data_IF_642268594676
#
_entry.id   IF_642268594676
#
_cell.length_a   1.000
_cell.length_b   1.000
_cell.length_c   1.000
_cell.angle_alpha   90.00
_cell.angle_beta   90.00
_cell.angle_gamma   90.00
#
_symmetry.space_group_name_H-M   'P 1'
#
loop_
_entity.id
_entity.type
_entity.pdbx_description
1 polymer ?
#
# COMPACT_ATOMS: atom_id res chain seq x y z
N UNK A 1 -10.60 5.62 44.50
CA UNK A 1 -10.70 5.31 43.55
C UNK A 1 -11.62 6.51 42.56
N UNK A 2 -11.00 6.85 41.29
CA UNK A 2 -10.98 7.48 40.13
C UNK A 2 -10.91 6.77 39.03
N UNK A 3 -10.47 7.57 38.08
CA UNK A 3 -10.31 7.03 36.57
C UNK A 3 -9.77 8.03 36.18
N UNK A 4 -8.97 7.87 35.07
CA UNK A 4 -8.09 8.64 33.97
C UNK A 4 -8.95 8.29 32.73
N UNK A 5 -8.86 9.37 32.40
CA UNK A 5 -10.25 8.72 30.98
C UNK A 5 -8.80 9.96 29.86
N UNK A 6 -8.40 8.97 29.00
CA UNK A 6 -7.39 9.61 27.89
C UNK A 6 -8.62 9.80 26.09
N UNK A 7 -9.00 10.55 26.03
CA UNK A 7 -9.72 10.34 24.83
C UNK A 7 -9.21 10.68 23.54
N UNK A 8 -9.64 9.50 22.58
CA UNK A 8 -8.74 8.97 21.59
C UNK A 8 -10.17 9.34 20.00
N UNK A 9 -9.45 9.07 19.08
CA UNK A 9 -10.62 9.40 17.85
C UNK A 9 -11.29 8.08 17.66
N UNK A 10 -11.44 6.81 18.34
CA UNK A 10 -11.98 5.60 18.45
C UNK A 10 -12.97 5.37 19.62
N UNK A 11 -11.82 5.15 20.34
CA UNK A 11 -13.15 5.22 22.21
C UNK A 11 -11.73 5.45 23.27
N UNK A 12 -12.49 6.27 23.89
CA UNK A 12 -12.10 7.03 25.12
C UNK A 12 -11.51 5.77 26.22
N UNK A 13 -10.25 5.71 26.12
CA UNK A 13 -9.06 4.70 27.01
C UNK A 13 -9.13 4.72 28.55
N UNK A 14 -9.91 4.34 29.67
CA UNK A 14 -10.51 4.67 30.77
C UNK A 14 -9.74 3.73 31.75
N UNK A 15 -9.04 4.02 32.39
CA UNK A 15 -7.56 3.56 33.45
C UNK A 15 -8.19 4.01 35.03
N UNK A 16 -8.50 2.27 35.22
CA UNK A 16 -8.90 2.92 36.90
C UNK A 16 -7.49 2.98 37.80
N UNK A 17 -8.40 3.75 38.87
CA UNK A 17 -7.48 4.25 39.70
C UNK A 17 -7.93 4.18 41.21
N UNK A 18 -7.49 2.48 41.41
CA UNK A 18 -7.65 2.89 42.90
C UNK A 18 -6.87 3.75 44.29
N UNK A 19 -6.44 3.92 44.04
CA UNK A 19 -5.50 4.85 45.38
C UNK A 19 -4.45 5.58 44.33
N UNK A 20 -4.52 7.16 44.46
CA UNK A 20 -3.74 8.52 43.77
C UNK A 20 -3.50 9.31 44.55
N UNK A 21 -1.97 8.90 45.38
CA UNK A 21 -1.76 10.00 46.26
C UNK A 21 -0.06 11.15 45.63
N UNK A 22 -0.53 12.44 45.92
CA UNK A 22 0.39 13.20 45.38
C UNK A 22 0.58 14.52 46.28
N UNK A 23 2.02 13.85 46.96
CA UNK A 23 2.13 14.91 48.24
C UNK A 23 3.38 15.84 47.67
N UNK A 24 3.00 17.43 47.63
CA UNK A 24 3.56 18.31 47.13
C UNK A 24 4.28 19.21 48.46
N UNK A 25 5.38 19.59 48.65
CA UNK A 25 5.90 19.83 49.83
C UNK A 25 6.45 21.27 49.11
N UNK A 26 6.46 22.53 49.44
CA UNK A 26 6.94 23.88 49.18
C UNK A 26 7.82 24.39 50.78
N UNK A 27 9.07 24.56 50.06
CA UNK A 27 9.49 25.09 51.82
C UNK A 27 10.66 25.60 51.63
N UNK A 28 11.52 26.60 51.53
CA UNK A 28 12.66 27.42 51.46
C UNK A 28 13.14 27.00 50.01
N UNK A 29 12.13 27.60 49.14
CA UNK A 29 12.60 27.49 47.48
C UNK A 29 12.80 26.59 47.21
N UNK A 30 12.33 25.07 47.56
CA UNK A 30 12.91 23.64 47.35
C UNK A 30 10.77 23.59 47.23
N UNK A 31 10.92 22.28 46.01
CA UNK A 31 9.87 21.98 46.35
C UNK A 31 10.10 20.02 45.83
N UNK A 32 9.14 19.45 47.16
CA UNK A 32 9.93 17.73 47.04
C UNK A 32 8.10 17.17 46.65
N UNK A 33 7.91 16.28 46.11
CA UNK A 33 6.91 15.80 45.11
C UNK A 33 7.21 14.44 45.13
N UNK A 34 6.14 13.76 46.00
CA UNK A 34 6.23 12.12 46.34
C UNK A 34 4.39 11.94 45.22
N UNK A 35 4.56 10.90 44.06
CA UNK A 35 3.69 10.42 43.40
C UNK A 35 3.23 8.89 43.80
N UNK A 36 2.16 8.33 44.13
CA UNK A 36 2.11 7.36 44.26
C UNK A 36 0.99 6.67 43.41
N UNK A 37 0.69 6.07 42.40
CA UNK A 37 -0.53 5.97 42.05
C UNK A 37 -0.34 4.00 41.85
N UNK A 38 -1.93 3.42 41.87
CA UNK A 38 -2.33 2.13 42.00
C UNK A 38 -3.21 2.65 40.91
N UNK A 39 -3.33 1.90 39.20
CA UNK A 39 -3.97 1.75 38.59
C UNK A 39 -4.57 0.39 38.06
N UNK A 40 -4.97 -0.08 39.22
CA UNK A 40 -6.22 -1.43 39.28
C UNK A 40 -5.18 -2.54 38.53
N UNK A 41 -5.96 -2.99 37.43
CA UNK A 41 -5.47 -3.77 36.58
C UNK A 41 -4.19 -3.22 35.49
N UNK A 42 -3.85 -2.41 35.60
CA UNK A 42 -2.60 -1.54 34.66
C UNK A 42 -1.08 -1.88 35.65
N UNK A 43 -1.29 -1.68 36.96
CA UNK A 43 0.12 -2.01 37.34
C UNK A 43 0.32 -0.32 38.46
N UNK A 44 1.29 -0.29 39.15
CA UNK A 44 1.85 0.80 40.26
C UNK A 44 2.68 1.25 39.13
N UNK A 45 2.70 2.77 40.11
CA UNK A 45 3.58 3.74 39.60
C UNK A 45 3.91 4.45 40.81
N UNK A 46 5.35 4.86 40.99
CA UNK A 46 5.87 5.67 42.22
C UNK A 46 7.18 6.80 41.74
N UNK A 47 6.89 7.95 42.48
CA UNK A 47 7.78 8.84 42.09
C UNK A 47 8.19 9.59 43.27
N UNK A 48 9.49 10.05 42.97
CA UNK A 48 10.28 11.07 44.38
C UNK A 48 11.09 12.04 43.18
N UNK A 49 10.43 13.60 43.44
CA UNK A 49 10.94 14.19 42.21
C UNK A 49 11.40 15.29 43.80
N UNK A 50 12.53 15.91 43.30
CA UNK A 50 12.90 16.98 44.21
C UNK A 50 13.18 18.18 43.56
N UNK A 51 13.20 19.44 43.27
CA UNK A 51 13.88 20.57 42.53
C UNK A 51 13.87 21.57 43.84
N UNK A 52 15.05 22.19 44.01
CA UNK A 52 16.16 22.68 44.19
C UNK A 52 16.10 24.49 43.92
N UNK A 53 15.67 24.87 44.42
CA UNK A 53 16.39 26.51 44.16
C UNK A 53 15.56 26.99 42.60
N UNK A 54 14.10 26.80 42.87
CA UNK A 54 13.00 26.77 42.00
C UNK A 54 13.14 28.06 41.43
N UNK A 55 13.46 28.94 42.16
CA UNK A 55 13.29 30.19 41.50
C UNK A 55 15.21 31.26 40.88
N UNK A 56 15.95 30.04 40.32
CA UNK A 56 17.24 30.31 39.94
C UNK A 56 17.27 29.10 39.14
N UNK A 57 18.55 27.92 39.23
CA UNK A 57 19.19 27.06 39.39
C UNK A 57 18.36 25.95 38.74
N UNK A 58 16.95 25.67 39.66
CA UNK A 58 15.82 24.95 39.03
C UNK A 58 16.73 23.59 38.68
N UNK A 59 17.36 23.10 39.27
CA UNK A 59 18.12 21.52 39.83
C UNK A 59 16.85 20.35 40.49
N UNK A 60 17.17 19.59 39.27
CA UNK A 60 16.01 18.35 39.35
C UNK A 60 16.95 17.25 39.91
N UNK A 61 16.30 16.18 40.71
CA UNK A 61 16.77 15.12 41.49
C UNK A 61 15.68 14.52 41.67
N UNK A 62 15.78 13.07 41.32
CA UNK A 62 14.36 12.19 41.69
C UNK A 62 14.84 10.43 41.42
N UNK A 63 13.26 9.90 42.01
CA UNK A 63 13.44 8.48 41.04
C UNK A 63 11.71 8.08 41.03
N UNK A 64 12.30 7.12 39.84
CA UNK A 64 10.38 6.90 39.12
C UNK A 64 11.14 5.71 39.38
N UNK A 65 9.86 4.88 39.74
CA UNK A 65 9.91 3.73 39.60
C UNK A 65 8.56 3.26 38.67
N UNK A 66 8.47 2.12 38.04
CA UNK A 66 6.76 1.85 37.84
C UNK A 66 7.01 0.48 37.31
N UNK A 67 5.90 -0.57 37.68
CA UNK A 67 5.57 -1.57 37.06
C UNK A 67 4.34 -1.84 36.60
N UNK A 68 4.15 -2.10 34.99
CA UNK A 68 3.24 -2.13 34.84
C UNK A 68 2.61 -3.86 34.13
N UNK A 69 1.04 -4.14 34.13
CA UNK A 69 1.16 -5.57 33.88
C UNK A 69 0.18 -5.72 32.87
N UNK A 70 -0.26 -4.54 32.30
CA UNK A 70 -0.78 -4.23 31.08
C UNK A 70 -0.80 -2.89 30.31
N UNK A 71 -0.42 -3.10 29.02
CA UNK A 71 -0.04 -2.20 28.23
C UNK A 71 -1.63 -1.37 27.07
N UNK A 72 -2.55 -2.28 27.58
CA UNK A 72 -3.74 -1.73 27.04
C UNK A 72 -3.84 0.01 26.71
N UNK A 73 -3.27 0.67 27.47
CA UNK A 73 -3.42 2.13 27.73
C UNK A 73 -2.13 3.06 26.37
N UNK A 74 -1.14 2.03 25.79
CA UNK A 74 -0.79 2.44 24.99
C UNK A 74 -1.44 3.08 23.64
N UNK A 75 -2.48 2.38 23.12
CA UNK A 75 -2.71 2.35 21.85
C UNK A 75 -3.49 3.73 22.09
N UNK A 76 -4.12 4.89 23.05
CA UNK A 76 -4.51 5.48 23.55
C UNK A 76 -3.23 6.95 22.75
N UNK A 77 -1.95 6.79 22.78
CA UNK A 77 -1.09 7.98 22.13
C UNK A 77 -0.49 6.98 20.53
N UNK A 78 -0.93 5.74 20.73
CA UNK A 78 -0.81 5.78 18.79
C UNK A 78 -1.63 4.30 18.67
N UNK A 79 -2.73 5.03 17.94
CA UNK A 79 -4.56 4.65 17.35
C UNK A 79 -4.20 3.20 16.24
N UNK A 80 -2.93 3.85 16.21
CA UNK A 80 -2.80 2.53 14.78
C UNK A 80 -2.71 1.01 15.35
N UNK A 81 -2.32 1.31 16.95
CA UNK A 81 -1.76 -0.27 17.37
C UNK A 81 -2.77 -0.14 18.25
N UNK A 82 -3.35 -1.59 18.04
CA UNK A 82 -4.49 -2.10 18.68
C UNK A 82 -4.06 -3.10 19.35
N UNK A 83 -4.79 -4.14 20.45
CA UNK A 83 -4.56 -5.43 21.32
C UNK A 83 -3.40 -5.13 22.05
N UNK A 84 -3.02 -3.99 22.48
CA UNK A 84 -1.47 -4.04 23.06
C UNK A 84 -1.63 -4.63 24.29
N UNK A 85 -0.60 -5.76 24.64
CA UNK A 85 -0.39 -6.27 25.59
C UNK A 85 1.17 -6.48 25.91
N UNK A 86 1.92 -6.68 27.25
CA UNK A 86 3.02 -6.71 27.66
C UNK A 86 2.83 -6.35 29.21
N UNK A 87 4.52 -6.38 29.23
CA UNK A 87 4.60 -5.94 30.81
C UNK A 87 6.01 -4.67 30.75
N UNK A 88 5.98 -3.49 31.12
CA UNK A 88 6.73 -2.63 31.63
C UNK A 88 7.32 -2.60 33.30
N UNK A 89 8.57 -2.78 33.26
CA UNK A 89 9.09 -2.44 34.46
C UNK A 89 9.99 -1.11 34.10
N UNK A 90 10.23 0.24 34.78
CA UNK A 90 11.11 1.51 34.53
C UNK A 90 11.94 1.54 36.04
N UNK A 91 13.14 1.29 36.30
CA UNK A 91 13.50 1.88 37.43
C UNK A 91 14.35 3.18 37.02
N UNK A 92 14.38 4.39 37.38
CA UNK A 92 14.78 5.45 36.35
C UNK A 92 15.59 6.45 37.64
N UNK A 93 16.62 7.07 37.48
CA UNK A 93 17.05 8.35 38.50
C UNK A 93 17.02 9.47 37.77
N UNK A 94 16.43 10.57 37.67
CA UNK A 94 16.48 12.20 37.18
C UNK A 94 17.39 12.93 37.88
N UNK A 95 18.74 13.63 37.19
CA UNK A 95 18.98 14.82 37.89
C UNK A 95 19.31 15.52 36.66
N UNK A 96 19.95 16.98 36.83
CA UNK A 96 20.07 18.18 36.59
C UNK A 96 19.35 19.12 36.55
N UNK A 97 19.08 19.40 35.68
CA UNK A 97 17.48 20.82 35.63
C UNK A 97 16.53 20.46 34.98
N UNK A 98 15.48 21.65 35.46
CA UNK A 98 14.35 21.34 34.25
C UNK A 98 14.64 21.27 33.29
N UNK A 99 15.66 22.58 32.61
CA UNK A 99 15.36 22.72 31.17
C UNK A 99 16.29 21.49 30.24
N UNK A 100 16.97 21.00 31.46
CA UNK A 100 18.11 19.91 30.55
C UNK A 100 18.58 18.85 31.71
N UNK A 101 17.26 18.08 31.87
CA UNK A 101 16.82 17.12 32.53
C UNK A 101 17.92 15.83 32.08
N UNK A 102 18.64 15.10 32.92
CA UNK A 102 19.41 14.02 32.82
C UNK A 102 18.89 12.79 33.50
N UNK A 103 18.88 11.39 32.98
CA UNK A 103 18.07 10.36 33.13
C UNK A 103 19.00 9.37 33.09
N UNK A 104 19.54 8.46 34.45
CA UNK A 104 20.03 7.42 34.27
C UNK A 104 19.16 6.22 34.83
N UNK A 105 19.59 4.98 34.45
CA UNK A 105 18.83 3.60 34.62
C UNK A 105 17.94 3.13 33.68
N UNK A 106 17.22 1.98 33.94
CA UNK A 106 16.54 1.48 32.35
C UNK A 106 15.14 1.24 32.92
N UNK A 107 14.09 1.24 31.62
CA UNK A 107 13.05 0.84 31.25
C UNK A 107 12.95 -0.43 30.34
N UNK A 108 12.36 -1.71 30.84
CA UNK A 108 12.13 -2.48 29.91
C UNK A 108 10.86 -3.06 29.44
N UNK A 109 10.46 -3.15 28.47
CA UNK A 109 9.00 -3.64 28.18
C UNK A 109 9.22 -5.09 28.08
N UNK A 110 8.65 -5.97 28.44
CA UNK A 110 8.91 -8.14 27.94
C UNK A 110 7.58 -8.12 27.67
N UNK A 111 7.63 -9.41 26.81
CA UNK A 111 6.55 -10.02 26.07
C UNK A 111 5.44 -9.27 25.31
N UNK A 112 6.01 -8.11 24.63
CA UNK A 112 5.12 -6.99 24.08
C UNK A 112 4.48 -7.71 22.95
N UNK A 113 2.89 -7.27 22.40
CA UNK A 113 2.50 -8.21 21.58
C UNK A 113 1.22 -6.64 21.02
N UNK A 114 1.32 -6.89 19.70
CA UNK A 114 0.33 -5.80 19.27
C UNK A 114 -0.36 -5.88 17.88
N UNK A 115 -1.71 -5.55 17.67
CA UNK A 115 -2.02 -5.73 16.27
C UNK A 115 -2.23 -4.86 15.46
N UNK A 116 -2.00 -4.64 13.97
CA UNK A 116 -1.64 -3.52 13.04
C UNK A 116 -2.81 -3.68 12.17
N UNK A 117 -4.43 -3.35 12.48
CA UNK A 117 -5.19 -3.61 11.87
C UNK A 117 -5.37 -3.21 10.36
N UNK A 118 -4.90 -2.01 9.84
CA UNK A 118 -4.36 -1.59 9.13
C UNK A 118 -3.72 -2.27 7.83
N UNK A 119 -2.36 -3.07 8.53
CA UNK A 119 -1.93 -4.07 7.89
C UNK A 119 -2.32 -5.47 7.80
N UNK A 120 -3.14 -5.67 8.39
CA UNK A 120 -3.55 -6.98 8.91
C UNK A 120 -2.59 -7.66 9.47
N UNK A 121 -1.86 -7.17 10.15
CA UNK A 121 -0.90 -7.63 11.19
C UNK A 121 -0.37 -7.94 12.45
N UNK A 122 0.02 -8.53 12.94
CA UNK A 122 0.42 -8.57 14.31
C UNK A 122 1.86 -8.52 14.63
N UNK A 123 2.54 -8.03 15.58
CA UNK A 123 3.40 -7.61 16.28
C UNK A 123 4.17 -8.11 17.44
N UNK A 124 4.98 -8.83 17.77
CA UNK A 124 5.66 -9.10 18.89
C UNK A 124 6.98 -8.70 19.13
N UNK A 125 7.39 -8.60 20.46
CA UNK A 125 8.49 -8.09 20.40
C UNK A 125 8.65 -8.81 21.73
N UNK A 126 10.00 -9.94 22.34
CA UNK A 126 10.56 -10.56 23.41
C UNK A 126 10.76 -9.58 24.76
N UNK A 127 11.41 -8.69 24.06
CA UNK A 127 12.08 -7.36 25.11
C UNK A 127 12.42 -6.43 24.33
N UNK A 128 12.07 -5.15 24.88
CA UNK A 128 12.31 -3.57 24.02
C UNK A 128 13.38 -3.30 25.76
N UNK A 129 14.44 -2.89 25.47
CA UNK A 129 15.26 -2.06 26.28
C UNK A 129 15.63 -0.74 26.21
N UNK A 130 15.40 -0.02 26.93
CA UNK A 130 15.64 1.69 26.62
C UNK A 130 16.57 1.70 27.98
N UNK A 131 17.91 2.37 28.07
CA UNK A 131 18.58 2.72 29.02
C UNK A 131 19.21 4.06 29.07
N UNK A 132 19.91 4.53 30.10
CA UNK A 132 20.79 5.28 29.73
C UNK A 132 22.07 5.61 31.86
N UNK A 133 22.97 5.96 31.09
CA UNK A 133 24.21 5.80 32.21
C UNK A 133 24.51 7.27 32.85
N UNK A 134 23.36 8.23 32.63
CA UNK A 134 23.49 9.56 33.20
C UNK A 134 23.89 10.83 32.51
N UNK A 135 25.14 9.91 31.51
CA UNK A 135 26.03 11.06 30.70
C UNK A 135 25.24 11.89 29.59
N UNK A 136 24.05 11.61 29.33
CA UNK A 136 23.08 12.17 28.49
C UNK A 136 22.21 11.83 27.30
N UNK A 137 23.07 10.04 27.22
CA UNK A 137 22.60 9.32 25.79
C UNK A 137 21.61 8.18 26.66
N UNK A 138 20.17 8.57 25.67
CA UNK A 138 19.69 7.23 26.26
C UNK A 138 19.58 6.16 24.63
N UNK A 139 19.94 5.53 25.19
CA UNK A 139 19.85 3.59 24.20
C UNK A 139 18.88 2.90 24.64
N UNK A 140 18.10 2.67 22.90
CA UNK A 140 16.97 1.72 22.59
C UNK A 140 17.53 0.66 22.15
N UNK A 141 17.20 -0.58 22.23
CA UNK A 141 17.15 -1.70 21.73
C UNK A 141 16.21 -2.43 21.92
N UNK A 142 15.41 -2.63 20.50
CA UNK A 142 14.51 -4.33 20.74
C UNK A 142 15.03 -4.73 19.75
N UNK A 143 14.24 -6.13 19.77
CA UNK A 143 14.02 -7.59 18.79
C UNK A 143 12.09 -7.08 18.42
N UNK A 144 11.82 -7.05 17.20
CA UNK A 144 10.80 -7.22 17.01
C UNK A 144 10.40 -8.59 15.89
N UNK A 145 9.46 -9.49 15.71
CA UNK A 145 9.06 -10.31 15.07
C UNK A 145 7.74 -10.04 14.69
N UNK A 146 7.63 -10.73 13.25
CA UNK A 146 5.84 -10.36 12.88
C UNK A 146 6.21 -11.74 11.52
N UNK A 147 5.34 -12.65 10.87
CA UNK A 147 5.19 -13.60 10.15
C UNK A 147 6.15 -14.39 10.98
N UNK A 148 7.49 -14.96 9.77
CA UNK A 148 8.56 -15.74 10.16
C UNK A 148 9.90 -15.03 10.19
N UNK A 149 9.42 -13.86 10.22
CA UNK A 149 10.63 -12.94 10.24
C UNK A 149 11.43 -11.78 11.60
N UNK A 150 11.52 -11.55 11.63
CA UNK A 150 12.67 -10.07 13.00
C UNK A 150 13.16 -9.21 12.36
N UNK A 151 12.93 -8.09 13.22
CA UNK A 151 13.62 -6.67 13.16
C UNK A 151 13.94 -6.24 14.24
N UNK A 152 15.42 -6.50 14.35
CA UNK A 152 16.10 -5.22 15.84
C UNK A 152 16.26 -4.13 15.02
N UNK A 153 15.99 -3.60 16.20
CA UNK A 153 16.09 -1.71 16.31
C UNK A 153 17.04 -1.13 17.50
N UNK A 154 17.66 -0.69 17.23
CA UNK A 154 18.82 0.03 18.02
C UNK A 154 18.60 1.68 17.69
N UNK A 155 18.86 2.57 18.91
CA UNK A 155 18.63 4.02 18.49
C UNK A 155 19.79 4.27 19.75
N UNK A 156 19.65 5.97 19.60
CA UNK A 156 20.77 6.52 20.45
C UNK A 156 19.82 7.92 20.88
N UNK A 157 19.42 8.37 21.65
CA UNK A 157 18.37 9.97 22.01
C UNK A 157 19.57 10.50 22.48
N UNK A 158 19.53 11.69 22.22
CA UNK A 158 20.33 13.12 23.47
C UNK A 158 19.17 13.69 23.40
N UNK A 159 18.97 14.55 24.74
CA UNK A 159 17.89 14.94 24.88
C UNK A 159 17.89 16.11 24.63
N UNK A 160 19.63 16.93 25.15
CA UNK A 160 20.21 18.02 24.94
C UNK A 160 19.81 18.61 23.82
N UNK A 161 20.30 17.97 22.43
CA UNK A 161 20.48 17.97 21.29
C UNK A 161 19.05 17.81 20.82
N UNK A 162 18.42 17.24 21.51
CA UNK A 162 16.93 16.48 20.50
C UNK A 162 17.42 15.53 19.48
N UNK A 163 19.06 15.11 19.38
CA UNK A 163 19.17 14.06 18.13
C UNK A 163 18.63 12.98 18.56
N UNK A 164 17.98 12.23 17.51
CA UNK A 164 17.74 10.57 17.08
C UNK A 164 18.38 10.58 16.12
N UNK A 165 19.16 9.14 16.43
CA UNK A 165 19.48 8.04 15.68
C UNK A 165 18.74 6.52 15.92
N UNK A 166 18.48 5.96 14.93
CA UNK A 166 17.91 4.98 14.91
C UNK A 166 18.31 4.04 13.78
N UNK A 167 18.86 2.88 14.11
CA UNK A 167 19.20 2.02 13.19
C UNK A 167 18.44 0.46 13.37
N UNK A 168 17.54 0.25 11.81
CA UNK A 168 16.55 -0.92 11.63
C UNK A 168 17.20 -1.89 10.68
N UNK A 169 17.11 -2.96 11.24
CA UNK A 169 17.93 -4.20 10.47
C UNK A 169 17.17 -5.60 10.52
N UNK A 170 16.55 -6.03 9.46
CA UNK A 170 15.38 -6.97 9.69
C UNK A 170 15.70 -7.86 8.62
N UNK A 171 15.26 -9.21 8.82
CA UNK A 171 14.84 -10.52 7.65
C UNK A 171 14.04 -10.92 7.83
N UNK A 172 13.49 -10.85 6.22
CA UNK A 172 11.74 -11.72 5.58
C UNK A 172 10.88 -11.32 7.05
N UNK A 173 10.88 -9.91 7.20
CA UNK A 173 10.26 -9.44 8.38
C UNK A 173 8.72 -9.18 7.62
N UNK A 174 7.80 -9.92 7.66
CA UNK A 174 6.13 -9.53 7.61
C UNK A 174 5.80 -8.29 7.90
N UNK A 175 5.42 -7.33 6.74
CA UNK A 175 4.41 -5.11 7.48
C UNK A 175 2.92 -5.53 6.72
N UNK A 176 2.86 -6.63 5.95
CA UNK A 176 1.55 -6.64 5.96
C UNK A 176 0.92 -7.84 5.87
N UNK A 177 -0.12 -8.04 5.47
CA UNK A 177 -0.80 -9.48 5.46
C UNK A 177 -2.14 -9.29 5.27
N UNK A 178 -2.61 -8.20 4.57
CA UNK A 178 -4.06 -7.51 4.11
C UNK A 178 -4.22 -8.11 3.14
N UNK A 179 -5.75 -8.51 2.64
CA UNK A 179 -6.17 -8.63 1.24
C UNK A 179 -5.74 -8.00 0.19
N UNK A 180 -5.01 -6.25 0.48
CA UNK A 180 -4.35 -5.25 -0.60
C UNK A 180 -3.37 -5.52 -0.98
N UNK A 181 -2.25 -5.81 0.39
CA UNK A 181 -1.10 -5.57 0.55
C UNK A 181 -0.42 -7.40 1.37
N UNK A 182 0.20 -8.23 0.38
CA UNK A 182 1.25 -8.54 1.31
C UNK A 182 2.38 -8.50 0.82
N UNK A 183 3.21 -8.20 2.29
CA UNK A 183 4.57 -7.93 1.98
C UNK A 183 5.54 -8.32 3.32
N UNK A 184 6.82 -9.07 2.59
CA UNK A 184 7.91 -9.03 3.52
C UNK A 184 9.24 -8.24 3.05
N UNK A 185 9.84 -7.71 4.10
CA UNK A 185 11.10 -6.72 4.14
C UNK A 185 12.22 -7.07 4.48
N UNK A 186 13.75 -6.88 4.02
CA UNK A 186 14.88 -7.21 4.74
C UNK A 186 15.33 -5.78 4.68
N UNK A 187 15.06 -4.79 5.75
CA UNK A 187 15.71 -3.99 5.86
C UNK A 187 16.68 -3.29 6.83
N UNK A 188 17.96 -2.95 6.28
CA UNK A 188 18.94 -2.13 6.96
C UNK A 188 19.12 -0.28 6.50
N UNK A 189 18.15 0.22 7.77
CA UNK A 189 17.92 1.91 7.40
C UNK A 189 18.46 2.37 8.92
N UNK A 190 18.90 3.64 8.62
CA UNK A 190 19.45 4.42 9.13
C UNK A 190 17.96 5.58 8.92
N UNK A 191 17.92 6.17 10.35
CA UNK A 191 16.80 6.99 10.88
C UNK A 191 17.70 8.01 11.73
N UNK A 192 18.00 9.16 11.18
CA UNK A 192 18.47 10.35 11.82
C UNK A 192 17.34 11.57 11.65
N UNK A 193 17.59 12.21 13.31
CA UNK A 193 16.91 13.16 13.37
C UNK A 193 17.12 14.04 14.24
N UNK A 194 16.90 15.52 13.86
CA UNK A 194 17.62 16.46 15.32
C UNK A 194 16.30 18.09 14.48
N UNK A 195 17.30 19.09 15.09
CA UNK A 195 16.37 20.36 14.71
C UNK A 195 16.35 20.65 13.67
N UNK A 196 17.29 20.11 12.54
CA UNK A 196 17.38 20.80 11.04
C UNK A 196 16.13 19.63 10.42
N UNK A 197 15.88 18.29 10.54
CA UNK A 197 15.16 17.70 10.04
C UNK A 197 15.39 16.22 10.04
N UNK A 198 14.71 15.16 9.39
CA UNK A 198 14.53 14.01 9.06
C UNK A 198 15.13 13.70 7.83
N UNK A 199 16.62 12.44 8.64
CA UNK A 199 16.82 12.15 7.41
C UNK A 199 16.87 10.56 7.26
N UNK A 200 16.53 9.96 6.42
CA UNK A 200 16.19 8.25 6.09
C UNK A 200 17.42 8.11 5.36
N UNK A 201 18.42 7.15 5.43
CA UNK A 201 19.25 6.20 4.47
C UNK A 201 19.18 4.83 4.21
N UNK A 202 19.58 3.76 3.47
CA UNK A 202 20.09 2.86 3.54
C UNK A 202 19.26 1.74 1.91
N UNK A 203 18.81 0.54 2.73
CA UNK A 203 18.00 -0.35 1.61
C UNK A 203 17.39 -0.96 2.28
N UNK A 204 16.24 -1.30 1.04
CA UNK A 204 15.10 -1.86 1.18
C UNK A 204 14.92 -3.55 0.75
N UNK A 205 15.29 -4.37 0.93
CA UNK A 205 14.70 -5.96 -0.29
C UNK A 205 13.55 -6.14 -0.10
N UNK A 206 12.96 -6.26 -0.77
CA UNK A 206 11.19 -7.11 -0.55
C UNK A 206 11.34 -8.38 -1.46
N UNK A 207 12.01 -9.52 -0.54
CA UNK A 207 12.02 -10.71 -0.97
C UNK A 207 9.94 -11.43 -1.88
N UNK A 208 9.58 -10.98 -0.54
CA UNK A 208 7.87 -11.32 -1.26
C UNK A 208 7.27 -10.50 -1.33
N UNK A 209 6.40 -9.89 -2.44
CA UNK A 209 4.83 -8.85 -1.84
C UNK A 209 3.79 -9.57 -3.17
N UNK A 210 2.78 -9.39 -2.90
CA UNK A 210 1.65 -9.10 -3.64
C UNK A 210 0.65 -8.40 -3.09
N UNK A 211 0.70 -7.59 -4.33
CA UNK A 211 -0.31 -5.84 -4.71
C UNK A 211 -1.45 -6.64 -5.26
N UNK A 212 -2.64 -6.16 -4.73
CA UNK A 212 -3.87 -6.65 -5.08
C UNK A 212 -4.90 -4.90 -4.82
N UNK A 213 -4.93 -4.73 -5.97
CA UNK A 213 -5.97 -2.99 -6.13
C UNK A 213 -7.10 -3.42 -6.90
N UNK A 214 -7.35 -4.61 -7.48
CA UNK A 214 -8.51 -4.86 -8.03
C UNK A 214 -10.06 -4.71 -7.25
N UNK A 215 -10.31 -3.73 -7.75
CA UNK A 215 -11.71 -3.04 -7.21
C UNK A 215 -11.74 -2.32 -5.72
N UNK A 216 -10.29 -1.53 -5.60
CA UNK A 216 -10.10 -0.25 -4.41
C UNK A 216 -10.41 0.96 -5.54
N UNK A 217 -11.69 0.84 -4.87
CA UNK A 217 -12.50 2.78 -4.74
C UNK A 217 -11.50 3.13 -3.61
N UNK A 218 -11.84 4.34 -4.06
CA UNK A 218 -10.86 5.38 -2.73
C UNK A 218 -11.20 4.89 -1.28
N UNK A 219 -12.03 4.27 -1.13
CA UNK A 219 -12.24 4.02 0.26
C UNK A 219 -11.79 2.48 0.73
N UNK A 220 -11.36 1.08 0.01
CA UNK A 220 -10.45 -0.41 0.14
C UNK A 220 -8.52 0.70 -0.34
N UNK A 221 -8.61 1.23 0.65
CA UNK A 221 -6.70 0.80 1.64
C UNK A 221 -5.90 0.68 0.37
N UNK A 222 -5.60 1.15 -0.68
CA UNK A 222 -4.66 1.50 -1.17
C UNK A 222 -4.07 2.60 -0.69
N UNK A 223 -2.84 2.60 0.08
CA UNK A 223 -2.42 3.04 0.82
C UNK A 223 -2.23 4.58 -0.03
N UNK A 224 -2.86 5.51 -0.20
CA UNK A 224 -2.83 6.70 0.04
C UNK A 224 -1.46 7.63 0.78
N UNK A 225 -0.75 8.10 -0.26
CA UNK A 225 0.33 9.30 0.52
C UNK A 225 -0.89 10.72 -0.24
N UNK A 226 -1.02 10.80 1.43
CA UNK A 226 -1.79 11.82 1.52
C UNK A 226 -1.84 12.73 0.52
N UNK A 227 -2.20 13.04 -0.42
CA UNK A 227 -2.09 14.55 -0.80
C UNK A 227 -2.59 15.59 0.56
N UNK A 228 -2.03 16.90 0.23
CA UNK A 228 -1.46 17.88 0.96
C UNK A 228 -3.24 18.52 0.93
N UNK A 229 -3.76 18.61 2.48
CA UNK A 229 -4.59 18.77 2.69
C UNK A 229 -4.45 20.17 3.30
N UNK A 230 -5.20 20.99 2.36
CA UNK A 230 -5.59 22.78 1.90
C UNK A 230 -6.23 22.92 3.76
N UNK A 231 -5.48 23.25 4.53
CA UNK A 231 -6.54 23.88 5.12
C UNK A 231 -7.21 25.75 4.96
N UNK A 232 -8.19 25.47 4.37
CA UNK A 232 -9.22 27.01 4.47
C UNK A 232 -9.89 27.76 5.69
N UNK A 233 -8.51 28.29 6.30
CA UNK A 233 -9.27 29.00 7.57
C UNK A 233 -9.54 30.80 7.38
N UNK A 234 -10.56 31.10 7.77
CA UNK A 234 -10.73 32.88 7.28
C UNK A 234 -10.07 33.40 5.96
N UNK A 235 -10.55 32.41 4.88
CA UNK A 235 -9.86 33.22 3.06
C UNK A 235 -8.91 33.10 3.10
N UNK A 236 -7.75 33.15 4.23
CA UNK A 236 -6.43 33.12 3.79
C UNK A 236 -5.78 31.36 3.56
N UNK A 237 -5.29 31.07 2.84
CA UNK A 237 -4.43 30.10 2.08
C UNK A 237 -3.53 29.69 3.61
N UNK A 238 -3.75 29.05 4.19
CA UNK A 238 -2.12 28.61 5.21
C UNK A 238 -2.11 27.17 4.50
N UNK A 239 -0.86 27.10 4.16
CA UNK A 239 -0.27 25.72 3.77
C UNK A 239 -0.36 25.01 4.78
N UNK A 240 -0.53 24.33 5.01
CA UNK A 240 -0.31 23.03 6.55
C UNK A 240 0.78 22.50 5.84
N UNK A 241 1.98 23.11 6.91
CA UNK A 241 3.50 22.60 6.88
C UNK A 241 3.44 21.38 7.39
N UNK A 242 2.82 20.22 6.96
CA UNK A 242 2.65 18.98 7.13
C UNK A 242 4.23 18.98 7.84
N UNK A 243 4.41 17.74 8.84
CA UNK A 243 5.85 17.60 9.66
C UNK A 243 6.33 16.52 8.66
N UNK A 244 6.29 16.30 7.11
CA UNK A 244 6.35 15.62 6.45
C UNK A 244 7.32 16.96 5.50
N UNK A 245 7.32 18.44 6.13
CA UNK A 245 8.22 19.16 5.23
C UNK A 245 9.85 19.56 5.75
N UNK A 246 10.15 18.41 6.44
CA UNK A 246 11.65 18.70 6.42
C UNK A 246 12.33 17.19 6.70
N UNK A 247 11.97 16.05 5.53
CA UNK A 247 12.40 14.89 5.07
C UNK A 247 13.28 14.93 4.19
N UNK A 248 14.78 13.77 4.66
CA UNK A 248 15.74 13.67 3.25
C UNK A 248 15.38 12.43 3.24
N UNK A 249 15.24 11.84 2.00
CA UNK A 249 14.99 10.89 2.08
C UNK A 249 16.50 9.69 0.75
N UNK A 250 16.88 9.09 0.99
CA UNK A 250 18.31 8.38 0.38
C UNK A 250 18.12 6.86 0.27
N UNK A 251 17.18 6.21 -0.35
CA UNK A 251 16.61 4.33 0.13
C UNK A 251 16.55 3.71 -1.00
N UNK A 252 17.53 2.96 -1.16
CA UNK A 252 17.43 1.37 -2.36
C UNK A 252 16.68 0.76 -2.02
N UNK A 253 15.35 0.57 -2.98
CA UNK A 253 14.18 -0.40 -3.19
C UNK A 253 15.03 -1.71 -3.70
N UNK A 254 15.05 -2.93 -3.15
CA UNK A 254 15.30 -4.13 -4.82
C UNK A 254 14.19 -5.06 -4.60
N UNK A 255 13.30 -5.03 -5.28
CA UNK A 255 12.33 -6.29 -5.83
C UNK A 255 13.20 -8.16 -5.82
N UNK A 256 12.54 -9.02 -5.21
CA UNK A 256 13.10 -9.79 -5.68
C UNK A 256 12.52 -10.90 -6.45
N UNK A 257 12.27 -12.23 -6.00
CA UNK A 257 12.06 -13.38 -7.64
C UNK A 257 10.26 -13.31 -7.06
N UNK A 258 9.45 -13.24 -6.35
CA UNK A 258 7.63 -13.26 -6.02
C UNK A 258 7.58 -12.23 -5.48
N UNK A 259 7.59 -11.01 -6.57
CA UNK A 259 6.64 -9.31 -6.82
C UNK A 259 5.73 -9.89 -7.32
N UNK A 260 4.24 -10.24 -6.86
CA UNK A 260 3.12 -9.86 -7.70
C UNK A 260 2.13 -9.02 -7.76
N UNK A 261 1.69 -8.04 -8.62
CA UNK A 261 0.93 -7.03 -8.51
C UNK A 261 -0.40 -7.11 -9.72
N UNK A 262 -1.08 -7.06 -8.94
CA UNK A 262 -2.79 -7.16 -9.82
C UNK A 262 -3.61 -6.35 -9.25
N UNK A 263 -3.61 -5.29 -10.56
CA UNK A 263 -4.15 -3.94 -10.55
C UNK A 263 -5.68 -4.07 -11.65
N UNK A 264 -6.42 -3.24 -12.15
CA UNK A 264 -7.32 -3.29 -12.71
C UNK A 264 -6.84 -3.43 -14.09
N UNK A 265 -6.11 -2.84 -14.76
CA UNK A 265 -5.40 -3.59 -16.18
C UNK A 265 -4.64 -4.00 -16.38
N UNK A 266 -3.84 -4.32 -15.31
CA UNK A 266 -2.43 -5.35 -15.30
C UNK A 266 -2.41 -6.46 -14.40
N UNK A 267 -1.75 -7.45 -14.47
CA UNK A 267 -1.51 -8.44 -13.81
C UNK A 267 0.11 -9.24 -14.13
N UNK A 268 0.81 -9.18 -13.11
CA UNK A 268 2.20 -9.34 -13.68
C UNK A 268 3.19 -9.54 -12.44
N UNK A 269 4.23 -10.20 -12.46
CA UNK A 269 5.31 -10.24 -11.88
C UNK A 269 6.32 -9.50 -12.06
N UNK A 270 6.85 -8.58 -11.18
CA UNK A 270 8.07 -7.53 -11.06
C UNK A 270 9.52 -8.13 -10.30
N UNK A 271 10.27 -7.28 -11.45
CA UNK A 271 11.59 -7.39 -10.47
C UNK A 271 12.69 -6.30 -10.87
N UNK A 272 13.72 -6.06 -10.00
CA UNK A 272 14.82 -4.89 -10.42
C UNK A 272 14.95 -3.62 -9.27
N UNK A 273 15.30 -2.77 -9.09
CA UNK A 273 15.54 -1.95 -8.25
C UNK A 273 15.58 -0.32 -8.61
N UNK A 274 15.06 0.64 -7.40
CA UNK A 274 14.78 1.71 -7.66
C UNK A 274 15.21 2.51 -6.12
N UNK A 275 16.38 3.23 -6.52
CA UNK A 275 16.54 4.10 -5.79
C UNK A 275 16.01 5.38 -5.43
N UNK A 276 15.29 6.05 -4.22
CA UNK A 276 14.51 7.36 -4.29
C UNK A 276 15.12 7.89 -3.51
N UNK A 277 15.04 9.42 -3.57
CA UNK A 277 15.55 10.21 -3.57
C UNK A 277 14.60 11.87 -3.24
N UNK A 278 14.66 11.99 -1.69
CA UNK A 278 13.83 13.11 -1.60
C UNK A 278 14.09 14.40 -0.84
N UNK A 279 14.06 15.14 -1.15
CA UNK A 279 14.83 16.50 -0.28
C UNK A 279 13.90 17.39 0.20
N UNK A 280 13.54 18.09 1.08
CA UNK A 280 12.48 19.03 1.77
C UNK A 280 11.75 19.68 0.32
N UNK A 281 10.45 19.75 0.66
CA UNK A 281 9.90 20.50 -0.57
C UNK A 281 9.71 19.77 -1.89
N UNK A 282 10.49 19.05 -2.37
CA UNK A 282 10.44 18.41 -3.64
C UNK A 282 10.11 17.12 -4.20
N UNK A 283 9.08 16.79 -5.20
CA UNK A 283 8.94 15.66 -5.52
C UNK A 283 9.92 14.71 -4.99
N UNK A 284 9.35 13.24 -4.87
CA UNK A 284 10.65 12.55 -4.99
C UNK A 284 11.23 11.81 -5.94
N UNK A 285 12.14 11.91 -6.41
CA UNK A 285 13.07 11.47 -7.61
C UNK A 285 13.42 9.77 -7.61
N UNK A 286 13.58 9.74 -8.99
CA UNK A 286 13.73 7.72 -8.98
C UNK A 286 14.69 8.02 -9.76
N UNK A 287 15.74 6.80 -9.32
CA UNK A 287 16.64 6.41 -10.71
C UNK A 287 16.80 4.87 -10.37
N UNK A 288 16.63 3.89 -11.16
CA UNK A 288 16.59 2.72 -11.49
C UNK A 288 15.41 2.41 -12.31
N UNK A 289 15.37 0.92 -12.89
CA UNK A 289 14.87 0.32 -13.24
C UNK A 289 13.57 -0.52 -12.64
N UNK A 290 12.70 -0.93 -13.08
CA UNK A 290 11.47 -2.16 -12.72
C UNK A 290 10.92 -2.61 -14.32
N UNK A 291 11.33 -4.11 -14.21
CA UNK A 291 10.58 -5.13 -15.57
C UNK A 291 9.52 -5.90 -14.81
N UNK A 292 8.52 -6.56 -16.01
CA UNK A 292 7.45 -6.90 -15.79
C UNK A 292 8.71 -8.40 -16.10
N UNK A 293 8.21 -9.54 -15.25
CA UNK A 293 8.88 -10.73 -16.07
C UNK A 293 8.12 -11.62 -16.73
N UNK A 294 6.55 -12.02 -16.06
CA UNK A 294 5.46 -12.18 -16.81
C UNK A 294 4.27 -10.97 -16.60
N UNK A 295 3.84 -11.11 -17.56
CA UNK A 295 2.63 -10.03 -17.59
C UNK A 295 1.59 -9.93 -17.99
N UNK A 296 0.58 -10.13 -17.81
CA UNK A 296 -1.23 -9.66 -18.97
C UNK A 296 -1.57 -8.61 -18.57
N UNK A 297 -1.63 -8.07 -20.16
CA UNK A 297 -2.46 -6.37 -19.90
C UNK A 297 -3.71 -6.61 -20.55
N UNK A 298 -4.61 -6.05 -20.21
CA UNK A 298 -6.28 -5.64 -20.19
C UNK A 298 -6.31 -4.62 -21.16
N UNK A 299 -6.84 -4.79 -22.65
CA UNK A 299 -6.99 -3.78 -23.60
C UNK A 299 -8.20 -4.01 -23.98
N UNK A 300 -9.67 -3.31 -23.92
CA UNK A 300 -10.78 -3.24 -24.01
C UNK A 300 -11.08 -4.35 -23.71
N UNK A 301 -10.70 -5.02 -22.67
CA UNK A 301 -11.66 -6.55 -21.90
C UNK A 301 -10.83 -7.38 -22.62
N UNK A 302 -9.73 -7.40 -23.41
CA UNK A 302 -9.06 -8.69 -24.19
C UNK A 302 -7.63 -8.70 -23.29
N UNK A 303 -7.26 -9.87 -22.75
CA UNK A 303 -5.89 -10.29 -21.88
C UNK A 303 -5.02 -10.30 -22.81
N UNK A 304 -3.94 -9.49 -23.24
CA UNK A 304 -3.32 -9.37 -24.21
C UNK A 304 -1.70 -9.72 -23.23
N UNK A 305 -0.85 -11.14 -24.19
CA UNK A 305 0.03 -11.04 -22.81
C UNK A 305 1.06 -9.63 -23.47
N UNK A 306 2.08 -9.52 -22.06
CA UNK A 306 3.29 -9.27 -22.32
C UNK A 306 4.53 -9.35 -22.98
N UNK A 307 5.32 -9.03 -23.77
CA UNK A 307 6.49 -9.99 -24.85
C UNK A 307 7.73 -9.08 -23.80
N UNK A 308 7.52 -7.86 -23.24
CA UNK A 308 8.44 -6.95 -22.46
C UNK A 308 7.82 -5.88 -22.10
N UNK A 309 8.16 -5.30 -20.65
CA UNK A 309 7.48 -4.72 -19.87
C UNK A 309 8.94 -3.74 -19.15
N UNK A 310 8.71 -2.77 -19.27
CA UNK A 310 10.18 -2.23 -18.48
C UNK A 310 9.40 -0.17 -18.19
N UNK A 311 10.02 -0.29 -16.32
CA UNK A 311 9.53 1.20 -15.88
C UNK A 311 10.71 1.35 -15.83
N UNK A 312 11.19 2.32 -16.02
CA UNK A 312 12.39 3.04 -16.59
C UNK A 312 12.56 4.50 -15.64
N UNK A 313 13.46 4.72 -14.51
CA UNK A 313 13.71 5.86 -13.68
C UNK A 313 14.53 6.52 -13.83
N UNK A 314 14.49 7.45 -14.90
CA UNK A 314 15.84 8.45 -15.38
C UNK A 314 16.88 9.46 -14.31
N UNK A 315 15.95 9.63 -12.97
CA UNK A 315 15.90 10.59 -11.85
C UNK A 315 15.27 11.90 -11.63
N UNK A 316 13.56 11.78 -12.58
CA UNK A 316 12.94 11.94 -12.28
C UNK A 316 11.33 12.10 -11.29
N UNK A 317 10.98 12.32 -11.20
CA UNK A 317 9.75 12.21 -10.33
C UNK A 317 9.51 10.43 -10.51
N UNK A 318 9.13 9.92 -9.16
CA UNK A 318 8.80 8.58 -8.80
C UNK A 318 7.60 8.61 -9.39
N UNK A 319 6.49 9.24 -9.44
CA UNK A 319 5.22 9.37 -9.93
C UNK A 319 4.84 9.41 -11.57
N UNK A 320 5.90 9.72 -12.47
CA UNK A 320 6.17 9.64 -13.78
C UNK A 320 7.40 9.00 -14.08
N UNK A 321 7.43 7.79 -14.20
CA UNK A 321 9.13 7.35 -14.52
C UNK A 321 8.28 7.29 -16.40
N UNK A 322 9.62 6.55 -17.19
CA UNK A 322 9.67 6.24 -18.75
C UNK A 322 8.83 4.87 -18.68
N UNK A 323 8.41 4.36 -19.71
CA UNK A 323 7.44 3.31 -20.15
C UNK A 323 8.26 2.92 -21.16
N UNK A 324 8.50 1.42 -21.52
CA UNK A 324 8.83 0.44 -22.07
C UNK A 324 8.57 -0.54 -22.52
N UNK A 325 7.13 -0.95 -23.05
CA UNK A 325 6.45 -2.10 -23.04
C UNK A 325 6.11 -2.30 -24.31
N UNK A 326 5.81 -3.49 -24.83
CA UNK A 326 5.20 -4.29 -26.00
C UNK A 326 4.35 -5.09 -25.16
N UNK A 327 2.95 -4.84 -25.92
CA UNK A 327 2.07 -5.96 -25.19
C UNK A 327 1.39 -6.97 -27.17
N UNK A 328 1.59 -8.09 -27.20
CA UNK A 328 1.16 -8.33 -28.45
C UNK A 328 -0.21 -9.86 -28.40
N UNK A 329 -0.71 -9.93 -29.46
CA UNK A 329 -1.92 -11.07 -29.91
C UNK A 329 -0.87 -11.96 -31.28
N UNK A 330 -0.64 -13.25 -31.00
CA UNK A 330 -0.37 -14.03 -31.65
C UNK A 330 -1.91 -14.61 -32.30
N UNK A 331 -1.99 -14.73 -33.69
CA UNK A 331 -3.67 -15.53 -34.25
C UNK A 331 -2.81 -16.78 -34.89
N UNK A 332 -2.85 -18.06 -34.85
CA UNK A 332 -2.32 -18.94 -35.44
C UNK A 332 -2.73 -19.32 -36.35
N UNK A 333 -3.95 -19.31 -36.35
CA UNK A 333 -4.91 -19.43 -37.66
C UNK A 333 -4.70 -18.69 -38.89
N UNK A 334 -4.36 -17.65 -38.53
CA UNK A 334 -3.93 -16.42 -39.57
C UNK A 334 -2.45 -16.27 -39.94
N UNK A 335 -1.71 -16.66 -39.02
CA UNK A 335 -0.20 -16.54 -38.79
C UNK A 335 0.14 -14.88 -38.69
N UNK A 336 -0.89 -14.70 -38.12
CA UNK A 336 -0.84 -13.30 -37.51
C UNK A 336 -0.31 -12.64 -36.39
N UNK A 337 0.55 -12.04 -36.47
CA UNK A 337 0.93 -11.50 -34.67
C UNK A 337 0.68 -9.52 -34.86
N UNK A 338 -0.44 -9.03 -33.99
CA UNK A 338 -1.25 -7.90 -33.97
C UNK A 338 -0.65 -7.08 -32.27
N UNK A 339 -0.22 -6.23 -32.18
CA UNK A 339 0.65 -5.64 -30.89
C UNK A 339 0.94 -4.44 -30.81
N UNK A 340 1.22 -3.81 -29.72
CA UNK A 340 1.47 -2.09 -29.40
C UNK A 340 2.68 -1.96 -28.64
N UNK A 341 3.28 -0.96 -29.35
CA UNK A 341 4.39 -0.98 -28.42
C UNK A 341 3.72 1.01 -27.21
N UNK A 342 4.00 0.72 -25.97
CA UNK A 342 3.77 1.99 -24.91
C UNK A 342 4.88 2.78 -24.55
N UNK A 343 4.85 3.64 -25.04
CA UNK A 343 6.19 4.21 -24.69
C UNK A 343 5.88 5.67 -24.22
N UNK A 344 6.72 6.57 -23.41
CA UNK A 344 6.75 7.67 -23.10
C UNK A 344 6.61 7.65 -21.68
N UNK A 345 6.14 9.12 -21.00
CA UNK A 345 6.06 8.88 -19.43
C UNK A 345 4.43 8.23 -19.24
N UNK A 346 4.69 7.89 -17.58
CA UNK A 346 3.49 7.19 -17.28
C UNK A 346 1.92 8.19 -17.66
N UNK A 347 1.90 9.53 -17.12
CA UNK A 347 1.04 10.50 -16.90
C UNK A 347 0.78 11.07 -19.15
N UNK A 348 1.99 10.40 -19.27
CA UNK A 348 1.26 11.01 -20.98
C UNK A 348 1.87 9.70 -22.03
N UNK A 349 1.30 8.66 -21.80
CA UNK A 349 1.74 7.30 -22.64
C UNK A 349 1.48 8.03 -23.88
N UNK A 350 2.13 6.96 -24.86
CA UNK A 350 2.00 7.08 -26.48
C UNK A 350 1.66 5.78 -26.84
N UNK A 351 0.76 4.80 -27.48
CA UNK A 351 0.36 3.95 -27.77
C UNK A 351 1.11 3.59 -29.85
N UNK A 352 1.76 3.11 -29.81
CA UNK A 352 2.13 2.47 -31.91
C UNK A 352 1.81 1.39 -31.61
N UNK A 353 1.09 1.04 -32.82
CA UNK A 353 0.49 0.21 -33.14
C UNK A 353 1.72 -0.70 -34.01
N UNK A 354 1.36 -1.96 -34.09
CA UNK A 354 2.48 -2.93 -35.00
C UNK A 354 1.72 -4.11 -35.58
N UNK A 355 2.33 -4.73 -36.35
CA UNK A 355 1.70 -6.24 -36.59
C UNK A 355 2.36 -6.63 -38.05
N UNK A 356 3.18 -7.61 -38.14
CA UNK A 356 3.39 -8.98 -38.61
C UNK A 356 2.48 -9.63 -39.03
N UNK A 357 2.29 -10.18 -40.50
CA UNK A 357 2.59 -8.89 -41.72
C UNK A 357 1.97 -7.50 -41.40
N UNK A 358 2.91 -6.44 -41.55
CA UNK A 358 2.33 -5.22 -41.91
C UNK A 358 0.93 -4.90 -42.55
N UNK A 359 0.09 -4.41 -41.56
CA UNK A 359 -0.95 -4.07 -42.07
C UNK A 359 -1.65 -2.87 -41.52
N UNK A 360 -2.83 -2.15 -41.90
CA UNK A 360 -3.46 -0.69 -41.46
C UNK A 360 -3.80 -0.97 -39.84
N UNK A 361 -3.82 0.04 -39.28
CA UNK A 361 -4.15 0.30 -37.31
C UNK A 361 -5.62 -0.85 -37.54
N UNK A 362 -6.54 -0.20 -38.00
CA UNK A 362 -8.19 -0.93 -37.94
C UNK A 362 -7.54 -2.23 -37.92
N UNK A 363 -7.06 -2.96 -38.83
CA UNK A 363 -6.93 -4.47 -39.19
C UNK A 363 -6.01 -4.89 -37.96
N UNK A 364 -5.46 -4.05 -36.79
CA UNK A 364 -4.36 -4.74 -35.98
C UNK A 364 -5.00 -4.93 -34.95
N UNK A 365 -6.01 -3.48 -34.43
CA UNK A 365 -6.93 -3.71 -33.67
C UNK A 365 -8.16 -4.52 -33.71
N UNK A 366 -8.48 -5.42 -34.76
CA UNK A 366 -9.47 -6.11 -35.09
C UNK A 366 -8.77 -7.16 -34.76
N UNK A 367 -7.39 -7.59 -34.79
CA UNK A 367 -6.90 -8.78 -34.25
C UNK A 367 -6.64 -8.99 -32.96
N UNK A 368 -5.81 -7.64 -32.14
CA UNK A 368 -5.94 -7.58 -31.25
C UNK A 368 -6.99 -7.82 -30.40
N UNK A 369 -8.48 -6.96 -30.40
CA UNK A 369 -9.25 -7.22 -30.13
C UNK A 369 -10.35 -8.54 -30.20
N UNK A 370 -10.39 -8.74 -31.14
CA UNK A 370 -11.42 -9.92 -32.01
C UNK A 370 -10.89 -10.87 -32.24
N UNK A 371 -9.33 -11.21 -32.35
CA UNK A 371 -8.52 -12.24 -32.51
C UNK A 371 -8.69 -13.24 -34.22
N UNK A 372 -9.72 -11.84 -35.02
CA UNK A 372 -9.24 -12.28 -36.53
C UNK A 372 -9.76 -10.55 -37.17
N UNK A 373 -9.91 -11.36 -38.47
CA UNK A 373 -9.53 -10.35 -39.75
C UNK A 373 -10.41 -9.05 -39.60
N UNK A 374 -10.70 -7.93 -39.57
CA UNK A 374 -11.47 -7.06 -39.82
C UNK A 374 -12.81 -7.66 -40.98
N UNK A 375 -13.99 -7.31 -40.75
CA UNK A 375 -15.28 -7.80 -41.93
C UNK A 375 -15.14 -9.06 -42.13
N UNK A 376 -14.54 -10.19 -40.83
CA UNK A 376 -14.65 -11.43 -40.71
C UNK A 376 -16.35 -11.90 -40.18
N UNK A 377 -17.51 -12.56 -40.71
CA UNK A 377 -18.78 -13.35 -40.41
C UNK A 377 -18.88 -13.50 -39.19
N UNK A 378 -19.35 -12.66 -38.46
CA UNK A 378 -19.39 -13.67 -36.91
C UNK A 378 -20.59 -12.67 -35.86
N UNK A 379 -21.63 -12.63 -36.71
CA UNK A 379 -22.79 -11.79 -35.85
C UNK A 379 -23.87 -11.86 -36.79
N UNK A 380 -25.14 -12.02 -36.96
CA UNK A 380 -26.42 -11.92 -37.93
C UNK A 380 -27.63 -12.12 -36.49
N UNK A 381 -28.44 -11.27 -36.09
CA UNK A 381 -29.51 -11.50 -35.51
C UNK A 381 -30.75 -11.95 -36.41
N UNK A 382 -31.51 -13.00 -36.51
CA UNK A 382 -32.43 -13.40 -37.50
C UNK A 382 -34.01 -13.34 -36.75
N UNK A 383 -34.73 -12.58 -37.24
CA UNK A 383 -36.43 -12.39 -36.99
C UNK A 383 -36.66 -13.50 -37.48
N UNK A 384 -37.06 -14.31 -37.66
CA UNK A 384 -37.99 -15.05 -38.08
C UNK A 384 -39.88 -15.65 -37.75
N UNK A 385 -40.65 -16.23 -38.20
CA UNK A 385 -42.25 -16.71 -38.00
C UNK A 385 -41.79 -17.63 -39.14
N UNK A 386 -43.15 -18.73 -38.36
CA UNK A 386 -44.00 -19.66 -39.29
C UNK A 386 -45.52 -19.04 -39.27
N UNK A 387 -45.29 -18.54 -40.47
CA UNK A 387 -47.04 -18.01 -41.17
C UNK A 387 -48.12 -19.30 -41.40
N UNK A 388 -47.81 -20.24 -41.67
CA UNK A 388 -48.17 -21.78 -41.87
C UNK A 388 -47.30 -22.49 -41.49
N UNK A 389 -47.77 -23.71 -41.39
CA UNK A 389 -46.76 -24.99 -40.94
C UNK A 389 -45.62 -25.47 -41.77
N UNK A 390 -45.94 -24.72 -43.38
CA UNK A 390 -45.28 -25.31 -44.89
C UNK A 390 -44.63 -23.65 -44.80
N UNK A 391 -44.55 -22.91 -44.04
CA UNK A 391 -43.99 -21.47 -44.73
C UNK A 391 -43.25 -20.58 -43.69
N UNK A 392 -42.09 -20.55 -43.77
CA UNK A 392 -41.15 -19.92 -42.55
C UNK A 392 -40.33 -18.68 -43.41
N UNK A 393 -41.06 -17.42 -42.75
CA UNK A 393 -40.22 -15.91 -43.25
C UNK A 393 -39.06 -15.75 -41.93
N UNK A 394 -38.31 -15.63 -42.27
CA UNK A 394 -37.28 -14.77 -41.60
C UNK A 394 -36.55 -13.81 -41.99
N UNK A 395 -36.21 -12.79 -41.15
CA UNK A 395 -35.03 -11.87 -41.70
C UNK A 395 -34.14 -11.49 -40.88
N UNK A 396 -32.74 -11.68 -41.50
CA UNK A 396 -31.89 -11.85 -40.91
C UNK A 396 -30.77 -10.17 -41.27
N UNK A 397 -30.55 -9.74 -39.42
CA UNK A 397 -29.82 -7.89 -40.10
C UNK A 397 -28.26 -8.74 -39.06
N UNK A 398 -27.55 -8.08 -40.43
CA UNK A 398 -26.06 -8.16 -39.55
C UNK A 398 -25.79 -7.35 -38.78
N UNK A 399 -25.27 -7.61 -37.45
CA UNK A 399 -24.97 -6.68 -36.79
C UNK A 399 -23.54 -5.42 -37.02
N UNK A 400 -22.72 -6.15 -37.79
CA UNK A 400 -21.49 -5.16 -38.00
C UNK A 400 -21.38 -4.60 -39.46
N UNK A 401 -22.18 -5.56 -40.25
CA UNK A 401 -22.29 -5.23 -41.17
C UNK A 401 -23.92 -5.02 -41.87
N UNK A 402 -24.22 -3.86 -42.99
CA UNK A 402 -25.25 -3.24 -43.47
C UNK A 402 -26.20 -4.13 -44.60
N UNK A 403 -25.76 -5.44 -44.27
CA UNK A 403 -25.95 -6.65 -45.30
C UNK A 403 -27.34 -6.98 -44.25
N UNK A 404 -28.83 -6.79 -45.22
CA UNK A 404 -29.69 -7.54 -44.71
C UNK A 404 -30.41 -8.36 -45.60
N UNK A 405 -30.74 -9.64 -45.32
CA UNK A 405 -31.17 -11.04 -45.64
C UNK A 405 -32.34 -11.67 -45.55
N UNK A 406 -32.92 -11.21 -46.30
CA UNK A 406 -34.68 -12.10 -46.10
C UNK A 406 -34.80 -13.50 -46.94
N UNK A 407 -35.14 -14.45 -45.54
CA UNK A 407 -35.27 -16.17 -45.91
C UNK A 407 -36.62 -16.45 -46.08
N UNK A 408 -36.92 -17.23 -47.00
CA UNK A 408 -38.02 -18.12 -47.32
C UNK A 408 -37.83 -19.32 -47.28
N UNK A 409 -38.87 -19.77 -46.53
CA UNK A 409 -38.54 -21.72 -47.03
C UNK A 409 -39.97 -22.24 -46.75
N UNK A 410 -40.73 -22.54 -48.29
CA UNK A 410 -41.63 -23.19 -48.41
C UNK A 410 -41.70 -24.40 -48.38
N UNK A 411 -42.39 -25.77 -48.09
CA UNK A 411 -42.79 -27.16 -48.16
C UNK A 411 -43.60 -26.96 -48.90
N UNK A 412 -43.30 -27.57 -50.16
CA UNK A 412 -43.99 -28.26 -51.43
C UNK A 412 -44.54 -29.56 -51.44
N UNK A 413 -44.28 -30.18 -50.52
CA UNK A 413 -45.02 -31.52 -50.54
C UNK A 413 -43.46 -32.31 -49.55
N UNK A 414 -44.07 -33.28 -48.72
CA UNK A 414 -43.10 -33.88 -47.57
C UNK A 414 -41.92 -34.30 -48.10
N UNK A 415 -41.34 -33.85 -49.48
CA UNK A 415 -40.03 -34.36 -49.99
C UNK A 415 -39.60 -33.42 -50.53
N UNK A 416 -40.40 -32.18 -51.53
CA UNK A 416 -39.87 -31.39 -51.55
C UNK A 416 -40.08 -29.72 -51.23
N UNK A 417 -39.07 -29.21 -50.63
CA UNK A 417 -38.94 -27.48 -50.55
C UNK A 417 -38.09 -26.86 -51.22
N UNK A 418 -38.72 -25.44 -51.16
CA UNK A 418 -38.14 -24.30 -52.11
C UNK A 418 -37.47 -23.51 -50.70
N UNK A 419 -36.09 -23.29 -50.95
CA UNK A 419 -35.66 -22.11 -50.08
C UNK A 419 -35.23 -20.72 -51.11
N UNK A 420 -35.34 -19.77 -50.83
CA UNK A 420 -35.44 -18.38 -51.00
C UNK A 420 -34.74 -17.57 -50.27
N UNK A 421 -33.27 -17.22 -50.69
CA UNK A 421 -32.85 -15.91 -49.98
C UNK A 421 -32.62 -14.50 -50.52
N UNK A 422 -32.90 -13.45 -50.18
CA UNK A 422 -32.79 -12.30 -50.89
C UNK A 422 -31.72 -11.25 -49.98
N UNK A 423 -30.51 -10.79 -50.61
CA UNK A 423 -29.89 -9.81 -50.22
C UNK A 423 -28.68 -9.33 -51.01
N UNK A 424 -27.22 -9.09 -50.85
CA UNK A 424 -26.66 -9.10 -51.28
C UNK A 424 -26.40 -9.83 -52.61
N UNK A 425 -27.17 -11.10 -52.91
CA UNK A 425 -27.49 -12.17 -54.04
C UNK A 425 -28.25 -12.51 -53.78
N UNK A 426 -29.87 -12.87 -54.37
CA UNK A 426 -30.55 -13.67 -54.80
C UNK A 426 -30.33 -14.82 -55.15
N UNK A 427 -31.25 -16.14 -54.48
CA UNK A 427 -31.07 -17.25 -54.95
C UNK A 427 -32.16 -18.07 -54.23
N UNK A 428 -32.48 -18.55 -54.89
CA UNK A 428 -33.44 -19.53 -54.71
C UNK A 428 -33.15 -21.41 -55.13
N UNK A 429 -33.23 -22.17 -54.46
CA UNK A 429 -33.28 -23.55 -54.01
C UNK A 429 -34.12 -23.83 -54.31
N UNK A 430 -34.28 -25.31 -55.10
CA UNK A 430 -35.19 -26.68 -55.01
C UNK A 430 -35.01 -27.52 -54.05
N UNK A 431 -34.92 -28.11 -52.71
CA UNK A 431 -34.58 -29.41 -51.96
C UNK A 431 -35.06 -30.40 -51.93
N UNK A 432 -35.33 -31.37 -52.55
CA UNK A 432 -35.71 -32.71 -52.49
C UNK A 432 -34.75 -33.40 -51.34
N UNK A 433 -35.74 -34.06 -50.64
CA UNK A 433 -35.23 -34.89 -49.64
C UNK A 433 -35.62 -36.28 -49.97
N UNK A 434 -34.88 -37.71 -49.58
CA UNK A 434 -34.84 -38.91 -50.15
C UNK A 434 -34.68 -39.69 -48.53
N UNK A 435 -35.76 -39.58 -47.97
CA UNK A 435 -35.65 -40.92 -46.88
C UNK A 435 -35.24 -41.97 -47.13
N UNK A 436 -34.14 -42.30 -46.72
CA UNK A 436 -34.30 -43.95 -47.09
C UNK A 436 -34.39 -44.91 -45.48
#
# INVERSE_FOLDING_TARGET
PGQIKIESDDEPIVIELQEGTINATVKDNNINSTVLMNLDKVGEVSATVAITDFKKAQKLSGNIKSRLSDLSPVSGFAPDLQAVTGNLNADISLSGTIKAPLFSGQLAIKDFSTEIPQLATTMTAPEIKISSDGKGQIRLAGLAKSGNGELKLTGEFDPQSKALKIKVKGESFEVARSKALKAVISPDLVIQMDSDGMLVKGEVLIPKAHINAKGASSEEGVISVSGDVILIENGEITESKSAASNMTLDVKITLGDDIKVEVADFSGELRGSLRVQQTPELAPLGTGMIEVVNGDYLVYGQQLKMERGRVLFGGGPVDNPQLDMNVARRVEAYQVTAGAYIRGTAQAPQLTLYSDPPMPDASILSYMILGQPPGTKGGSYTLGKYLTPDLYVGYSIGLFNAINTFNLRYKLTEKLGLHAASGIANSADLIYTIER
#
